data_IF_795129814462
#
_entry.id   IF_795129814462
#
_cell.length_a   1.000
_cell.length_b   1.000
_cell.length_c   1.000
_cell.angle_alpha   90.00
_cell.angle_beta   90.00
_cell.angle_gamma   90.00
#
_symmetry.space_group_name_H-M   'P 1'
#
loop_
_entity.id
_entity.type
_entity.pdbx_description
1 polymer ?
#
# COMPACT_ATOMS: atom_id res chain seq x y z
N UNK A 1 -22.81 -22.82 -33.15
CA UNK A 1 -22.20 -21.82 -33.30
C UNK A 1 -21.90 -21.76 -31.91
N UNK A 2 -20.99 -21.77 -30.91
CA UNK A 2 -20.80 -21.00 -29.68
C UNK A 2 -21.26 -20.01 -29.94
N UNK A 3 -22.17 -19.34 -29.57
CA UNK A 3 -21.92 -17.47 -28.95
C UNK A 3 -21.81 -17.12 -28.16
N UNK A 4 -21.28 -15.45 -28.45
CA UNK A 4 -20.22 -15.98 -26.83
C UNK A 4 -21.41 -14.20 -26.25
N UNK A 5 -20.76 -14.15 -24.96
CA UNK A 5 -22.15 -13.25 -24.44
C UNK A 5 -22.05 -11.47 -24.97
N UNK A 6 -20.70 -11.48 -25.11
CA UNK A 6 -20.56 -10.16 -25.61
C UNK A 6 -21.41 -9.87 -27.34
N UNK A 7 -22.03 -10.87 -27.64
CA UNK A 7 -22.55 -10.55 -29.38
C UNK A 7 -23.67 -10.45 -28.86
N UNK A 8 -24.43 -10.86 -28.07
CA UNK A 8 -25.39 -9.90 -27.72
C UNK A 8 -25.94 -8.78 -26.15
N UNK A 9 -24.65 -8.64 -25.45
CA UNK A 9 -24.84 -7.83 -24.22
C UNK A 9 -23.66 -7.46 -24.50
N UNK A 10 -23.47 -5.98 -23.81
CA UNK A 10 -22.51 -4.74 -24.16
C UNK A 10 -21.59 -5.37 -22.47
N UNK A 11 -20.73 -4.67 -22.79
CA UNK A 11 -19.44 -5.22 -21.65
C UNK A 11 -19.71 -4.01 -20.85
N UNK A 12 -20.06 -3.92 -19.23
CA UNK A 12 -19.61 -2.76 -18.54
C UNK A 12 -18.29 -2.28 -18.27
N UNK A 13 -17.08 -3.65 -18.16
CA UNK A 13 -16.23 -3.22 -17.99
C UNK A 13 -15.48 -2.95 -18.76
N UNK A 14 -15.75 -2.21 -20.43
CA UNK A 14 -15.08 -1.42 -21.30
C UNK A 14 -14.05 -2.16 -21.71
N UNK A 15 -13.87 -3.77 -22.09
CA UNK A 15 -12.90 -4.72 -22.35
C UNK A 15 -11.11 -4.71 -21.25
N UNK A 16 -11.68 -3.90 -20.63
CA UNK A 16 -10.43 -3.94 -19.12
C UNK A 16 -10.27 -5.30 -18.83
N UNK A 17 -11.07 -6.41 -18.91
CA UNK A 17 -10.51 -7.60 -18.24
C UNK A 17 -10.00 -8.72 -19.75
N UNK A 18 -9.69 -7.97 -20.69
CA UNK A 18 -9.30 -8.88 -21.84
C UNK A 18 -7.97 -8.81 -22.47
N UNK A 19 -7.63 -7.59 -22.11
CA UNK A 19 -5.94 -7.59 -21.89
C UNK A 19 -5.01 -8.96 -21.86
N UNK A 20 -3.96 -8.88 -22.29
CA UNK A 20 -3.05 -10.28 -22.61
C UNK A 20 -2.59 -10.14 -21.16
N UNK A 21 -2.46 -9.33 -20.40
CA UNK A 21 -1.80 -9.04 -19.02
C UNK A 21 -2.49 -10.27 -17.64
N UNK A 22 -4.23 -10.22 -18.63
CA UNK A 22 -5.04 -11.27 -17.86
C UNK A 22 -5.10 -12.21 -17.94
N UNK A 23 -5.36 -13.30 -16.92
CA UNK A 23 -5.91 -14.75 -17.65
C UNK A 23 -7.00 -14.78 -18.13
N UNK A 24 -6.88 -15.33 -19.54
CA UNK A 24 -7.64 -15.57 -21.12
C UNK A 24 -8.46 -16.77 -20.92
N UNK A 25 -7.75 -17.89 -19.62
CA UNK A 25 -8.80 -18.86 -19.41
C UNK A 25 -9.19 -18.91 -18.03
N UNK A 26 -9.67 -18.97 -16.81
CA UNK A 26 -9.74 -19.06 -15.27
C UNK A 26 -10.57 -20.45 -15.39
N UNK A 27 -10.10 -21.35 -14.43
CA UNK A 27 -10.39 -22.78 -14.24
C UNK A 27 -11.14 -23.22 -15.29
N UNK A 28 -10.88 -23.64 -16.33
CA UNK A 28 -11.45 -23.84 -18.16
C UNK A 28 -12.32 -23.17 -18.22
N UNK A 29 -13.28 -21.54 -17.74
CA UNK A 29 -13.80 -21.03 -18.25
C UNK A 29 -12.86 -19.27 -19.06
N UNK A 30 -13.89 -18.97 -19.94
CA UNK A 30 -13.43 -17.96 -20.91
C UNK A 30 -14.49 -16.73 -20.83
N UNK A 31 -14.07 -15.60 -21.65
CA UNK A 31 -14.41 -14.56 -21.41
C UNK A 31 -15.09 -13.63 -20.19
N UNK A 32 -16.28 -13.32 -20.30
CA UNK A 32 -17.45 -12.98 -19.09
C UNK A 32 -17.65 -14.14 -18.21
N UNK A 33 -17.07 -15.29 -18.70
CA UNK A 33 -17.60 -16.91 -17.57
C UNK A 33 -16.39 -16.72 -16.59
N UNK A 34 -15.54 -16.14 -16.85
CA UNK A 34 -14.28 -16.81 -15.82
C UNK A 34 -15.26 -16.19 -14.84
N UNK A 35 -15.34 -14.68 -14.31
CA UNK A 35 -16.34 -14.63 -13.20
C UNK A 35 -17.82 -14.85 -13.12
N UNK A 36 -18.77 -14.89 -14.05
CA UNK A 36 -20.15 -14.50 -14.03
C UNK A 36 -20.31 -16.07 -14.55
N UNK A 37 -21.73 -16.25 -13.87
CA UNK A 37 -22.72 -17.07 -14.16
C UNK A 37 -23.93 -16.87 -14.99
N UNK A 38 -24.65 -18.56 -15.21
CA UNK A 38 -25.94 -17.90 -16.24
C UNK A 38 -27.09 -17.49 -15.54
N UNK A 39 -26.85 -18.57 -13.94
CA UNK A 39 -28.28 -18.70 -12.97
C UNK A 39 -27.95 -16.85 -12.89
N UNK A 40 -26.81 -16.26 -11.92
CA UNK A 40 -26.96 -14.89 -11.76
C UNK A 40 -25.29 -14.36 -12.44
N UNK A 41 -26.11 -13.14 -13.35
CA UNK A 41 -24.70 -12.39 -13.93
C UNK A 41 -24.08 -11.52 -12.74
N UNK A 42 -24.88 -11.01 -12.07
CA UNK A 42 -24.43 -9.70 -11.17
C UNK A 42 -23.83 -10.58 -9.85
N UNK A 43 -24.37 -11.78 -9.29
CA UNK A 43 -24.01 -12.50 -8.60
C UNK A 43 -22.38 -12.96 -9.29
N UNK A 44 -20.72 -12.28 -8.46
CA UNK A 44 -19.66 -12.83 -8.54
C UNK A 44 -19.47 -13.16 -7.04
N UNK A 45 -18.68 -14.74 -6.99
CA UNK A 45 -18.42 -15.01 -5.92
C UNK A 45 -17.17 -14.50 -4.98
N UNK A 46 -17.85 -14.18 -3.66
CA UNK A 46 -16.45 -12.83 -2.94
C UNK A 46 -15.12 -14.04 -2.85
N UNK A 47 -14.31 -12.76 -3.41
CA UNK A 47 -12.45 -13.28 -3.81
C UNK A 47 -12.40 -13.96 -5.22
N UNK A 48 -13.29 -14.10 -5.84
CA UNK A 48 -13.09 -13.85 -7.49
C UNK A 48 -12.02 -12.87 -8.43
N UNK A 49 -12.27 -11.73 -7.75
CA UNK A 49 -11.91 -10.54 -8.49
C UNK A 49 -10.84 -10.38 -6.97
N UNK A 50 -9.33 -10.90 -7.70
CA UNK A 50 -7.74 -10.68 -6.77
C UNK A 50 -7.41 -9.75 -8.06
N UNK A 51 -6.99 -8.56 -7.39
CA UNK A 51 -6.08 -7.77 -7.93
C UNK A 51 -4.41 -8.47 -8.81
N UNK A 52 -4.00 -9.23 -8.13
CA UNK A 52 -2.70 -10.03 -8.15
C UNK A 52 -2.92 -10.70 -9.53
N UNK A 53 -3.99 -11.48 -9.89
CA UNK A 53 -4.73 -11.58 -11.00
C UNK A 53 -5.26 -10.97 -12.01
N UNK A 54 -5.98 -10.31 -12.14
CA UNK A 54 -6.80 -9.72 -12.63
C UNK A 54 -6.26 -8.06 -13.34
N UNK A 55 -5.05 -7.49 -12.29
CA UNK A 55 -4.31 -6.45 -12.32
C UNK A 55 -2.93 -6.44 -12.46
N UNK A 56 -1.81 -5.51 -12.44
CA UNK A 56 -0.54 -5.44 -12.52
C UNK A 56 -0.35 -4.99 -10.91
N UNK A 57 -1.47 -4.74 -10.11
CA UNK A 57 -1.43 -3.94 -9.29
C UNK A 57 -1.42 -4.89 -7.75
N UNK A 58 -0.85 -6.13 -7.40
CA UNK A 58 -1.16 -6.87 -6.07
C UNK A 58 -1.08 -5.86 -4.94
N UNK A 59 -2.22 -6.69 -4.07
CA UNK A 59 -2.52 -5.85 -3.12
C UNK A 59 -2.01 -6.53 -1.45
N UNK A 60 -0.83 -5.95 -0.96
CA UNK A 60 -0.10 -6.90 -0.26
C UNK A 60 -0.30 -5.71 1.37
N UNK A 61 -0.13 -7.30 2.62
CA UNK A 61 0.05 -6.82 3.74
C UNK A 61 -1.75 -5.67 4.54
N UNK A 62 -1.56 -4.39 4.76
CA UNK A 62 -2.48 -3.91 5.51
C UNK A 62 -3.46 -3.45 4.31
N UNK A 63 -2.85 -3.07 2.87
CA UNK A 63 -3.77 -2.91 1.78
C UNK A 63 -5.00 -3.98 0.99
N UNK A 64 -4.78 -4.59 1.47
CA UNK A 64 -5.57 -6.28 1.46
C UNK A 64 -7.12 -5.73 2.34
N UNK A 65 -7.05 -4.81 2.97
CA UNK A 65 -8.44 -4.93 3.82
C UNK A 65 -9.06 -3.33 3.63
N UNK A 66 -8.30 -2.69 2.42
CA UNK A 66 -8.63 -1.21 2.48
C UNK A 66 -10.25 -1.53 1.52
N UNK A 67 -11.39 -0.67 1.73
CA UNK A 67 -12.31 -0.76 1.00
C UNK A 67 -12.18 -0.66 -0.49
N UNK A 68 -13.06 -1.19 -1.12
CA UNK A 68 -12.48 -0.90 -3.09
C UNK A 68 -12.54 0.82 -3.42
N UNK A 69 -13.76 1.35 -2.50
CA UNK A 69 -13.49 2.83 -2.78
C UNK A 69 -12.78 3.67 -2.24
N UNK A 70 -11.72 3.40 -1.63
CA UNK A 70 -10.66 4.27 -0.49
C UNK A 70 -9.72 4.25 -2.00
N UNK A 71 -9.60 4.15 -3.29
CA UNK A 71 -8.94 4.03 -4.26
C UNK A 71 -10.14 4.44 -5.06
N UNK A 72 -10.55 3.58 -5.74
CA UNK A 72 -11.38 3.73 -6.78
C UNK A 72 -12.69 4.92 -6.62
N UNK A 73 -13.00 5.35 -5.68
CA UNK A 73 -13.98 6.62 -5.01
C UNK A 73 -15.18 5.90 -5.12
N UNK A 74 -16.23 6.68 -5.33
CA UNK A 74 -17.74 6.26 -4.94
C UNK A 74 -18.82 7.11 -5.90
N UNK A 75 -19.90 7.03 -6.62
CA UNK A 75 -20.47 7.83 -6.50
C UNK A 75 -21.66 8.60 -5.86
N UNK A 76 -22.46 9.51 -6.04
CA UNK A 76 -23.37 9.87 -5.22
C UNK A 76 -24.46 9.17 -4.18
N UNK A 77 -24.42 7.85 -4.79
CA UNK A 77 -24.85 6.70 -3.90
C UNK A 77 -24.04 5.55 -3.25
N UNK A 78 -22.96 5.64 -3.32
CA UNK A 78 -21.82 5.17 -2.37
C UNK A 78 -21.41 4.29 -3.57
N UNK A 79 -21.83 3.26 -4.36
CA UNK A 79 -21.18 2.62 -5.64
C UNK A 79 -19.55 2.98 -5.87
N UNK A 80 -19.59 1.78 -5.70
CA UNK A 80 -17.82 2.00 -6.65
C UNK A 80 -17.67 1.86 -8.02
N UNK A 81 -16.57 2.99 -8.58
CA UNK A 81 -16.74 3.68 -9.56
C UNK A 81 -15.31 3.52 -10.21
N UNK A 82 -15.17 2.24 -11.12
CA UNK A 82 -13.97 2.15 -11.71
C UNK A 82 -13.55 3.44 -12.90
N UNK A 83 -12.09 3.06 -12.61
CA UNK A 83 -11.57 4.36 -13.46
C UNK A 83 -11.10 5.31 -13.37
N UNK A 84 -11.65 5.89 -11.94
CA UNK A 84 -10.83 6.90 -11.30
C UNK A 84 -9.44 7.32 -10.94
N UNK A 85 -8.69 5.85 -10.97
CA UNK A 85 -7.31 6.05 -10.37
C UNK A 85 -6.55 5.96 -11.50
N UNK A 86 -6.81 6.27 -13.05
CA UNK A 86 -6.31 6.99 -13.94
C UNK A 86 -4.91 7.76 -13.89
N UNK A 87 -5.14 8.82 -12.52
CA UNK A 87 -4.26 9.67 -12.35
C UNK A 87 -2.97 8.91 -11.69
N UNK A 88 -3.26 7.84 -11.54
CA UNK A 88 -1.68 6.90 -11.13
C UNK A 88 -1.61 5.92 -11.88
N UNK A 89 -1.65 6.06 -13.26
CA UNK A 89 -1.29 4.95 -14.31
C UNK A 89 -1.93 3.36 -14.30
N UNK A 90 -3.49 3.52 -13.11
CA UNK A 90 -4.17 2.01 -12.85
C UNK A 90 -4.19 1.82 -14.91
N UNK A 91 -3.91 0.57 -14.73
CA UNK A 91 -4.01 0.15 -16.66
C UNK A 91 -2.74 0.72 -17.36
N UNK A 92 -1.35 1.51 -16.85
CA UNK A 92 -0.45 1.39 -17.75
C UNK A 92 0.35 0.37 -17.25
N UNK A 93 1.00 -0.51 -18.10
CA UNK A 93 2.49 -1.39 -18.15
C UNK A 93 3.88 -0.78 -17.62
N UNK A 94 3.62 0.13 -17.61
CA UNK A 94 5.03 1.03 -16.90
C UNK A 94 5.18 2.27 -15.88
N UNK A 95 3.60 2.00 -15.00
CA UNK A 95 3.54 2.79 -13.80
C UNK A 95 3.62 1.66 -13.07
N UNK A 96 4.78 1.42 -12.35
CA UNK A 96 5.08 0.20 -11.73
C UNK A 96 5.33 0.43 -9.80
N UNK A 97 5.18 1.78 -9.61
CA UNK A 97 4.59 1.69 -8.22
C UNK A 97 3.98 3.15 -8.01
N UNK A 98 2.93 3.31 -6.66
CA UNK A 98 2.48 4.22 -6.87
C UNK A 98 3.18 4.87 -5.46
N UNK A 99 3.55 5.79 -5.47
CA UNK A 99 4.10 6.37 -4.17
C UNK A 99 3.32 6.46 -3.19
N UNK A 100 4.31 6.46 -1.91
CA UNK A 100 3.28 6.69 -0.43
C UNK A 100 2.30 7.69 -0.13
N UNK A 101 2.78 8.74 -0.74
CA UNK A 101 2.57 10.22 -0.57
C UNK A 101 1.20 10.41 -1.27
N UNK A 102 1.17 9.71 -2.22
CA UNK A 102 0.04 9.81 -3.14
C UNK A 102 -1.79 9.34 -2.04
N UNK A 103 -1.72 8.91 -1.28
CA UNK A 103 -2.65 8.34 -0.36
C UNK A 103 -2.51 8.91 1.40
N UNK A 104 -1.24 8.68 1.72
CA UNK A 104 -0.65 8.93 3.18
C UNK A 104 0.30 10.20 3.35
N UNK A 105 -0.53 10.63 4.25
CA UNK A 105 0.48 12.05 4.88
C UNK A 105 1.39 11.76 5.50
N UNK A 106 2.36 12.54 5.32
CA UNK A 106 3.81 12.60 6.39
C UNK A 106 3.55 13.03 7.55
N UNK A 107 3.42 12.30 8.51
CA UNK A 107 3.71 12.58 10.35
C UNK A 107 4.90 13.22 10.41
N UNK A 108 5.99 13.06 9.77
CA UNK A 108 7.05 13.26 10.41
C UNK A 108 7.32 14.96 10.07
N UNK A 109 6.72 15.86 9.06
CA UNK A 109 6.84 16.62 8.58
C UNK A 109 8.26 17.07 8.02
N UNK A 110 9.01 18.29 8.83
CA UNK A 110 10.55 18.50 8.02
C UNK A 110 11.71 17.47 9.02
N UNK A 111 11.03 16.33 10.26
CA UNK A 111 11.78 16.03 10.74
C UNK A 111 13.24 15.39 10.39
N UNK A 112 13.24 14.80 9.06
CA UNK A 112 13.86 14.29 8.29
C UNK A 112 14.22 14.63 7.05
N UNK A 113 14.31 16.04 6.79
CA UNK A 113 14.88 16.44 5.87
C UNK A 113 15.83 17.15 6.10
N UNK A 114 17.06 17.03 6.78
CA UNK A 114 17.97 17.16 6.85
C UNK A 114 19.04 16.34 6.19
N UNK A 115 20.27 17.01 6.30
CA UNK A 115 21.60 16.62 5.63
C UNK A 115 22.17 15.11 6.08
N UNK A 116 22.19 14.77 7.28
CA UNK A 116 22.20 13.79 8.00
C UNK A 116 21.41 12.31 7.81
N UNK A 117 20.67 12.36 7.53
CA UNK A 117 19.44 11.56 7.10
C UNK A 117 19.52 10.78 5.34
N UNK A 118 19.88 9.76 5.21
CA UNK A 118 20.10 8.98 4.18
C UNK A 118 18.75 9.12 3.32
N UNK A 119 19.21 9.47 1.74
CA UNK A 119 18.01 9.68 0.94
C UNK A 119 17.38 8.32 0.35
N UNK A 120 18.64 7.24 0.48
CA UNK A 120 18.74 5.91 0.20
C UNK A 120 18.67 4.76 1.16
N UNK A 121 18.74 4.06 1.90
CA UNK A 121 18.79 2.88 2.75
C UNK A 121 18.76 1.64 1.91
N UNK A 122 19.53 0.68 1.73
CA UNK A 122 20.06 -0.71 0.82
C UNK A 122 18.85 -0.46 -0.18
N UNK A 123 18.81 0.45 -0.99
CA UNK A 123 18.64 0.93 -2.51
C UNK A 123 16.63 1.12 -1.95
N UNK A 124 16.21 1.14 -1.10
CA UNK A 124 14.84 1.80 -0.70
C UNK A 124 15.05 3.09 -0.61
N UNK A 125 13.90 4.08 -1.50
CA UNK A 125 13.62 5.51 -0.81
C UNK A 125 12.79 6.03 -0.47
N UNK A 126 12.32 7.39 -0.25
CA UNK A 126 10.80 7.65 0.23
C UNK A 126 10.19 7.58 1.74
N UNK A 127 9.84 6.75 1.83
CA UNK A 127 8.56 6.13 3.11
C UNK A 127 9.83 4.98 2.96
N UNK A 128 9.56 4.51 2.04
CA UNK A 128 10.06 2.70 1.84
C UNK A 128 11.85 3.00 2.92
N UNK A 129 12.19 4.15 2.67
CA UNK A 129 13.66 3.73 2.91
C UNK A 129 13.78 3.15 4.52
N UNK A 130 12.25 3.66 4.83
CA UNK A 130 12.27 2.89 6.94
C UNK A 130 11.70 2.57 6.66
N UNK A 131 9.74 2.10 6.63
CA UNK A 131 9.06 1.96 6.46
C UNK A 131 8.81 0.40 5.66
N UNK A 132 8.17 -0.62 6.20
CA UNK A 132 7.66 -1.55 5.65
C UNK A 132 6.16 -1.38 5.05
N UNK A 133 6.00 -2.13 3.70
CA UNK A 133 4.58 -1.53 2.86
C UNK A 133 3.53 -2.81 3.49
N UNK A 134 4.00 -3.67 4.50
CA UNK A 134 2.65 -4.64 4.88
C UNK A 134 1.92 -3.94 6.11
N UNK A 135 2.94 -3.14 7.03
CA UNK A 135 2.29 -2.86 8.46
C UNK A 135 2.26 -1.02 8.49
N UNK A 136 3.43 -0.68 7.72
CA UNK A 136 3.95 0.71 7.93
C UNK A 136 4.73 0.93 8.96
N UNK A 137 4.03 0.59 10.26
CA UNK A 137 4.15 0.82 11.96
C UNK A 137 6.09 0.00 11.96
N UNK A 138 6.37 -0.98 11.27
CA UNK A 138 7.83 -1.36 11.61
C UNK A 138 8.45 -0.74 10.35
N UNK A 139 9.82 -0.46 11.95
CA UNK A 139 10.67 0.59 11.18
C UNK A 139 11.80 -0.36 11.34
N UNK A 140 12.13 -1.56 10.24
CA UNK A 140 13.11 -2.34 10.87
C UNK A 140 14.55 -1.91 10.12
N UNK A 141 15.02 -0.53 9.11
CA UNK A 141 15.95 -0.14 8.60
C UNK A 141 16.33 1.54 10.04
N UNK A 142 15.25 1.74 10.58
CA UNK A 142 15.34 2.98 11.27
C UNK A 142 16.77 2.91 12.52
N UNK A 143 17.77 3.93 12.07
CA UNK A 143 18.50 4.23 13.03
C UNK A 143 19.22 5.59 13.57
N UNK A 144 19.17 5.76 14.62
CA UNK A 144 19.12 7.20 14.74
C UNK A 144 20.57 7.98 14.50
N UNK A 145 21.39 6.94 14.02
CA UNK A 145 22.81 7.37 13.71
C UNK A 145 22.57 8.71 11.94
N UNK A 146 20.91 8.24 11.66
CA UNK A 146 20.70 9.09 10.44
C UNK A 146 19.78 10.36 10.80
N UNK A 147 19.29 10.67 12.58
CA UNK A 147 19.30 12.09 12.63
C UNK A 147 20.90 12.89 13.70
N UNK A 148 21.37 12.09 13.45
CA UNK A 148 23.42 12.97 14.23
C UNK A 148 23.16 12.36 15.40
N UNK A 149 21.72 11.51 16.17
CA UNK A 149 22.72 10.82 17.45
C UNK A 149 22.79 9.15 17.98
N UNK A 150 23.85 9.28 17.76
CA UNK A 150 24.48 7.76 17.88
C UNK A 150 24.20 7.53 19.47
N UNK A 151 24.00 6.38 19.56
CA UNK A 151 23.38 5.52 21.06
C UNK A 151 24.37 4.45 20.45
N UNK A 152 25.59 5.07 22.07
CA UNK A 152 26.34 4.11 22.04
C UNK A 152 26.48 3.51 23.78
N UNK A 153 27.16 2.43 24.17
CA UNK A 153 27.31 1.57 25.17
C UNK A 153 26.12 0.94 25.52
N UNK A 154 25.79 1.13 26.52
CA UNK A 154 24.43 0.41 27.11
C UNK A 154 23.34 0.86 26.30
N UNK A 155 22.90 2.01 25.76
CA UNK A 155 22.25 2.98 25.22
C UNK A 155 21.65 1.64 23.80
N UNK A 156 22.82 1.27 22.86
CA UNK A 156 22.88 0.38 21.80
C UNK A 156 21.92 -0.17 22.40
N UNK A 157 21.56 -0.96 23.31
CA UNK A 157 20.94 -2.48 23.20
C UNK A 157 19.48 -2.16 23.99
N UNK A 158 18.93 -0.94 23.75
CA UNK A 158 17.81 -0.09 24.66
C UNK A 158 16.51 -0.77 23.37
N UNK A 159 14.95 -1.15 23.97
CA UNK A 159 14.49 -1.39 23.45
C UNK A 159 13.65 0.02 22.77
N UNK A 160 13.39 0.42 21.96
CA UNK A 160 12.36 1.47 21.64
C UNK A 160 11.53 2.28 22.62
N UNK A 161 11.20 1.96 22.93
CA UNK A 161 9.98 1.95 24.40
C UNK A 161 10.66 2.51 25.62
N UNK A 162 11.94 2.19 25.70
CA UNK A 162 12.32 2.51 27.42
C UNK A 162 12.76 4.20 27.11
N UNK A 163 12.77 4.81 26.34
CA UNK A 163 12.96 6.18 26.26
C UNK A 163 11.70 6.84 25.09
N UNK A 164 11.27 6.35 24.26
CA UNK A 164 10.15 7.00 24.00
C UNK A 164 8.88 6.41 24.22
N UNK A 165 8.96 5.77 25.36
CA UNK A 165 7.22 5.10 25.56
C UNK A 165 6.56 3.80 24.92
N UNK A 166 5.31 4.34 25.09
CA UNK A 166 4.16 3.29 24.39
C UNK A 166 3.99 4.32 23.24
N UNK A 167 4.24 4.38 22.08
CA UNK A 167 3.50 5.24 20.71
C UNK A 167 2.00 4.96 20.29
N UNK A 168 0.84 5.68 21.28
CA UNK A 168 0.08 6.31 20.62
C UNK A 168 -0.37 6.87 19.73
N UNK A 169 0.32 6.80 18.39
CA UNK A 169 -0.45 7.90 17.44
C UNK A 169 -0.24 9.08 17.00
N UNK A 170 0.75 9.63 17.98
CA UNK A 170 1.04 10.84 17.89
C UNK A 170 2.95 11.39 18.14
N UNK A 171 3.51 11.97 17.29
CA UNK A 171 5.09 12.06 17.29
C UNK A 171 5.13 12.83 18.36
N UNK A 172 5.55 11.92 18.81
CA UNK A 172 6.84 12.55 20.77
C UNK A 172 7.89 13.16 20.62
N UNK A 173 7.63 14.92 20.25
CA UNK A 173 9.15 15.21 20.44
C UNK A 173 10.00 15.32 21.74
N UNK A 174 10.32 14.60 22.29
CA UNK A 174 11.83 14.13 23.51
C UNK A 174 11.64 15.58 23.42
N UNK A 175 11.64 16.56 24.36
CA UNK A 175 11.94 18.63 24.18
C UNK A 175 13.01 17.96 25.59
N UNK A 176 12.98 17.42 25.97
CA UNK A 176 13.59 16.98 27.52
C UNK A 176 15.23 16.64 26.88
N UNK A 177 16.34 17.58 26.96
CA UNK A 177 17.47 17.06 27.41
C UNK A 177 17.88 16.16 28.62
N UNK A 178 18.19 15.45 27.82
CA UNK A 178 18.30 14.05 29.44
C UNK A 178 19.64 14.77 30.24
N UNK A 179 18.94 15.02 31.52
CA UNK A 179 20.18 15.49 32.39
C UNK A 179 21.23 14.07 32.69
N UNK A 180 22.34 14.15 32.96
CA UNK A 180 23.06 13.04 33.42
C UNK A 180 22.64 12.64 34.38
N UNK A 181 22.10 11.51 34.74
CA UNK A 181 22.41 10.54 35.26
C UNK A 181 23.37 10.58 36.66
N UNK A 182 23.13 11.19 37.99
CA UNK A 182 23.87 11.82 39.21
C UNK A 182 24.27 10.10 39.72
N UNK A 183 25.71 9.88 39.35
CA UNK A 183 26.47 8.71 39.65
C UNK A 183 25.90 8.33 41.21
N UNK A 184 24.89 7.21 41.21
CA UNK A 184 25.40 6.43 42.55
C UNK A 184 26.50 5.50 42.31
N UNK A 185 27.45 5.95 43.15
CA UNK A 185 28.44 5.25 43.78
C UNK A 185 28.20 3.87 44.16
#
# INVERSE_FOLDING_TARGET
PDVRCAECHEDPHGSRFDGVAMPQVLEGREGCARCHGMESFNEIPSGRFDHSVWTAFALEGSHQQVRCTECHGADESGNLVLGTFEKYGHGDPRVVEVPCEACHDDPHGDAFRGSATPLSIEGREGCARCHGDLTFRDTPAFRHEFTGHVLEGVHADLTCVACHGTHTSQPQRLTTRLQPAEGKA
#
